data_IF_615493940411
#
_entry.id   IF_615493940411
#
_cell.length_a   1.000
_cell.length_b   1.000
_cell.length_c   1.000
_cell.angle_alpha   90.00
_cell.angle_beta   90.00
_cell.angle_gamma   90.00
#
_symmetry.space_group_name_H-M   'P 1'
#
loop_
_entity.id
_entity.type
_entity.pdbx_description
1 polymer ?
#
# COMPACT_ATOMS: atom_id res chain seq x y z
N UNK A 1 -7.28 11.71 9.08
CA UNK A 1 -6.88 10.42 10.03
C UNK A 1 -5.18 10.33 9.66
N UNK A 2 -4.88 9.79 10.85
CA UNK A 2 -3.38 9.66 10.73
C UNK A 2 -3.14 8.23 9.85
N UNK A 3 -1.72 8.10 9.25
CA UNK A 3 -1.56 6.70 8.54
C UNK A 3 -1.88 5.29 9.36
N UNK A 4 -2.00 4.81 8.76
CA UNK A 4 -2.70 3.28 9.00
C UNK A 4 -4.08 3.13 9.48
N UNK A 5 -4.98 4.31 10.08
CA UNK A 5 -6.21 4.42 10.22
C UNK A 5 -6.54 4.32 11.92
N UNK A 6 -5.09 4.37 12.64
CA UNK A 6 -5.17 3.56 13.72
C UNK A 6 -4.49 1.84 14.15
N UNK A 7 -4.25 1.16 13.22
CA UNK A 7 -3.66 -0.18 12.89
C UNK A 7 -2.41 -0.42 13.33
N UNK A 8 -1.73 1.18 13.39
CA UNK A 8 -0.40 0.84 13.62
C UNK A 8 0.08 0.96 15.27
N UNK A 9 -1.18 1.86 15.52
CA UNK A 9 -1.08 1.83 17.55
C UNK A 9 -1.71 0.38 17.92
N UNK A 10 -2.49 -0.19 17.33
CA UNK A 10 -3.29 -1.58 18.28
C UNK A 10 -2.09 -2.34 17.54
N UNK A 11 -1.71 -2.20 16.40
CA UNK A 11 -0.80 -3.00 16.83
C UNK A 11 0.60 -3.04 17.23
N UNK A 12 1.01 -1.84 17.54
CA UNK A 12 2.45 -1.80 18.80
C UNK A 12 1.99 -2.34 19.55
N UNK A 13 0.98 -2.28 20.11
CA UNK A 13 0.03 -2.41 21.72
C UNK A 13 0.26 -4.05 21.88
N UNK A 14 -0.16 -4.29 20.59
CA UNK A 14 -0.43 -5.93 20.43
C UNK A 14 1.07 -7.07 20.81
N UNK A 15 1.70 -6.01 19.65
CA UNK A 15 3.11 -6.71 19.67
C UNK A 15 3.71 -6.21 21.04
N UNK A 16 4.02 -5.40 21.72
CA UNK A 16 4.30 -5.40 23.16
C UNK A 16 3.80 -6.01 23.79
N UNK A 17 2.65 -6.22 24.18
CA UNK A 17 1.78 -7.44 24.74
C UNK A 17 2.48 -9.22 24.35
N UNK A 18 2.51 -8.78 23.08
CA UNK A 18 3.03 -10.72 23.13
C UNK A 18 4.64 -10.53 23.23
N UNK A 19 5.31 -9.20 23.29
CA UNK A 19 6.78 -9.74 24.03
C UNK A 19 6.79 -9.49 25.20
N UNK A 20 5.17 -8.88 25.80
CA UNK A 20 5.41 -9.52 27.62
C UNK A 20 5.23 -10.65 28.23
N UNK A 21 4.05 -11.24 27.25
CA UNK A 21 3.67 -12.87 27.77
C UNK A 21 5.08 -13.12 27.36
N UNK A 22 5.94 -13.49 25.95
CA UNK A 22 7.09 -14.45 26.00
C UNK A 22 7.97 -14.65 26.97
N UNK A 23 8.10 -12.93 27.53
CA UNK A 23 9.26 -12.75 29.13
C UNK A 23 8.82 -13.30 30.18
N UNK A 24 6.93 -13.26 30.49
CA UNK A 24 6.61 -14.26 31.68
C UNK A 24 6.66 -15.72 31.44
N UNK A 25 6.24 -16.13 30.19
CA UNK A 25 6.82 -17.48 29.90
C UNK A 25 8.09 -17.80 30.05
N UNK A 26 9.33 -17.12 29.73
CA UNK A 26 10.93 -17.52 29.43
C UNK A 26 10.44 -18.60 28.18
N UNK A 27 9.97 -18.12 26.95
CA UNK A 27 10.15 -18.78 25.77
C UNK A 27 10.92 -17.39 24.86
N UNK A 28 11.31 -17.62 23.66
CA UNK A 28 11.89 -16.51 22.84
C UNK A 28 10.31 -16.30 22.25
N UNK A 29 10.43 -14.63 21.85
CA UNK A 29 9.67 -13.99 21.38
C UNK A 29 8.99 -14.15 20.07
N UNK A 30 10.13 -14.80 19.10
CA UNK A 30 9.82 -15.24 17.57
C UNK A 30 8.97 -16.90 17.80
N UNK A 31 9.21 -17.47 18.79
CA UNK A 31 9.24 -18.48 18.81
C UNK A 31 7.30 -18.83 19.19
N UNK A 32 7.60 -17.96 20.14
CA UNK A 32 5.81 -17.45 20.60
C UNK A 32 5.36 -17.11 19.56
N UNK A 33 5.43 -15.88 18.45
CA UNK A 33 4.89 -15.58 17.58
C UNK A 33 4.63 -16.91 16.26
N UNK A 34 5.67 -18.08 16.34
CA UNK A 34 5.65 -18.84 15.29
C UNK A 34 4.49 -20.00 15.71
N UNK A 35 4.56 -19.76 17.33
CA UNK A 35 3.24 -21.47 17.59
C UNK A 35 2.17 -20.62 17.10
N UNK A 36 1.34 -18.89 16.83
CA UNK A 36 0.35 -18.55 16.97
C UNK A 36 -0.10 -17.94 15.54
N UNK A 37 0.77 -17.97 14.67
CA UNK A 37 1.37 -17.46 14.02
C UNK A 37 0.15 -17.88 12.30
N UNK A 38 -0.77 -17.63 11.52
CA UNK A 38 -1.97 -18.28 10.71
C UNK A 38 -1.19 -18.53 9.34
N UNK A 39 -1.17 -19.71 9.24
CA UNK A 39 -0.73 -20.45 7.75
C UNK A 39 -1.85 -20.80 7.28
N UNK A 40 -1.31 -20.73 5.74
CA UNK A 40 -2.43 -20.52 4.40
C UNK A 40 -3.49 -21.49 4.87
N UNK A 41 -4.47 -21.37 3.97
CA UNK A 41 -5.58 -22.68 4.75
C UNK A 41 -6.22 -22.47 6.01
N UNK A 42 -5.60 -21.81 6.55
CA UNK A 42 -6.17 -21.97 8.11
C UNK A 42 -7.40 -20.39 8.26
N UNK A 43 -8.55 -20.79 9.02
CA UNK A 43 -9.02 -19.60 9.00
C UNK A 43 -8.75 -18.60 10.20
N UNK A 44 -8.69 -17.21 9.91
CA UNK A 44 -8.12 -16.26 10.75
C UNK A 44 -9.41 -16.09 11.95
N UNK A 45 -9.35 -15.05 12.45
CA UNK A 45 -10.05 -14.89 13.16
C UNK A 45 -11.89 -14.27 13.25
N UNK A 46 -12.04 -14.02 12.10
CA UNK A 46 -12.94 -13.89 11.61
C UNK A 46 -13.66 -14.90 10.57
N UNK A 47 -13.05 -16.09 11.06
CA UNK A 47 -13.28 -16.91 10.39
C UNK A 47 -13.57 -17.64 8.89
N UNK A 48 -12.80 -16.38 8.43
CA UNK A 48 -12.20 -16.07 6.68
C UNK A 48 -10.89 -17.00 6.62
N UNK A 49 -11.06 -17.46 5.53
CA UNK A 49 -9.76 -18.22 4.99
C UNK A 49 -9.31 -17.00 3.75
N UNK A 50 -7.75 -16.73 4.49
CA UNK A 50 -7.29 -15.39 3.51
C UNK A 50 -6.73 -16.48 1.93
N UNK A 51 -6.99 -15.51 1.07
CA UNK A 51 -6.56 -15.74 -0.63
C UNK A 51 -4.99 -15.49 -0.45
N UNK A 52 -4.43 -16.49 -1.04
CA UNK A 52 -2.77 -16.26 -1.45
C UNK A 52 -2.30 -16.91 -0.24
N UNK A 53 -0.91 -17.28 -1.07
CA UNK A 53 -0.04 -17.36 0.49
C UNK A 53 0.56 -16.64 1.70
N UNK A 54 0.68 -17.35 2.62
CA UNK A 54 0.75 -16.37 4.13
C UNK A 54 2.34 -17.17 3.88
N UNK A 55 3.42 -16.04 3.74
CA UNK A 55 4.79 -16.44 4.60
C UNK A 55 5.42 -16.24 5.85
N UNK A 56 4.11 -15.75 6.84
CA UNK A 56 4.71 -15.48 8.31
C UNK A 56 5.41 -16.59 8.94
N UNK A 57 5.82 -18.09 8.68
CA UNK A 57 6.17 -18.69 9.17
C UNK A 57 7.87 -18.59 8.56
N UNK A 58 7.81 -18.46 7.06
CA UNK A 58 9.33 -17.70 6.65
C UNK A 58 9.86 -17.08 7.00
N UNK A 59 8.84 -15.84 7.12
CA UNK A 59 9.55 -14.57 7.73
C UNK A 59 10.28 -14.50 8.75
N UNK A 60 9.36 -15.40 10.24
CA UNK A 60 9.78 -15.69 11.70
C UNK A 60 11.10 -16.85 11.49
N UNK A 61 11.20 -18.04 10.63
CA UNK A 61 12.26 -18.71 10.59
C UNK A 61 13.46 -17.82 10.05
N UNK A 62 13.33 -16.96 8.92
CA UNK A 62 14.55 -15.93 8.55
C UNK A 62 15.13 -15.33 9.78
N UNK A 63 13.86 -14.61 10.90
CA UNK A 63 14.39 -13.65 11.42
C UNK A 63 14.63 -14.31 12.77
N UNK A 64 14.64 -15.63 12.63
CA UNK A 64 15.25 -16.40 14.26
C UNK A 64 16.55 -16.93 13.70
N UNK A 65 16.80 -17.28 12.29
CA UNK A 65 17.98 -17.77 11.67
C UNK A 65 19.41 -16.08 12.03
N UNK A 66 18.62 -15.43 11.86
CA UNK A 66 19.14 -14.00 11.36
C UNK A 66 20.43 -13.81 12.58
N UNK A 67 21.60 -13.29 12.45
CA UNK A 67 22.57 -13.27 13.70
C UNK A 67 22.57 -12.10 14.06
N UNK A 68 21.66 -11.10 14.21
CA UNK A 68 21.44 -9.77 14.93
C UNK A 68 19.93 -10.50 16.39
N UNK A 69 19.62 -11.39 15.56
CA UNK A 69 18.70 -11.99 16.56
C UNK A 69 19.28 -13.01 17.82
N UNK A 70 19.87 -13.88 16.71
CA UNK A 70 20.30 -15.04 17.47
C UNK A 70 21.54 -14.65 18.85
N UNK A 71 22.63 -13.62 18.04
CA UNK A 71 23.57 -12.73 18.90
C UNK A 71 22.97 -11.98 20.13
N UNK A 72 21.57 -11.43 20.03
CA UNK A 72 21.24 -10.19 20.54
C UNK A 72 21.57 -9.84 22.11
N UNK A 73 21.90 -11.51 22.58
CA UNK A 73 22.20 -11.42 24.35
C UNK A 73 24.20 -11.20 24.63
N UNK A 74 24.52 -11.73 24.05
CA UNK A 74 25.75 -11.50 24.00
C UNK A 74 26.54 -10.31 23.50
N UNK A 75 25.51 -9.75 22.25
CA UNK A 75 25.81 -8.25 21.54
C UNK A 75 25.39 -7.26 22.79
N UNK A 76 24.57 -7.09 23.17
CA UNK A 76 23.87 -6.56 24.62
C UNK A 76 25.06 -6.43 25.79
N UNK A 77 25.19 -7.58 25.49
CA UNK A 77 26.58 -7.55 26.77
C UNK A 77 27.75 -7.22 26.58
N UNK A 78 28.33 -6.98 25.39
CA UNK A 78 29.60 -6.42 24.62
C UNK A 78 29.45 -5.23 24.68
N UNK A 79 27.77 -4.51 24.25
CA UNK A 79 28.05 -3.05 24.01
C UNK A 79 27.71 -2.33 25.24
N UNK A 80 27.10 -2.49 26.24
CA UNK A 80 26.71 -1.91 27.56
C UNK A 80 28.07 -2.27 28.28
N UNK A 81 28.85 -3.06 28.08
CA UNK A 81 30.14 -2.89 28.76
C UNK A 81 31.44 -2.05 28.02
N UNK A 82 31.36 -1.77 26.63
CA UNK A 82 31.74 -0.65 25.89
C UNK A 82 31.32 0.86 26.55
N UNK A 83 30.21 0.77 26.61
CA UNK A 83 29.24 2.30 26.16
C UNK A 83 28.44 2.04 27.50
N UNK A 84 28.51 2.42 28.64
CA UNK A 84 28.15 2.44 29.53
C UNK A 84 26.27 3.23 29.91
N UNK A 85 26.61 4.74 28.92
CA UNK A 85 26.11 5.87 28.85
C UNK A 85 24.58 5.44 27.84
N UNK A 86 25.09 3.98 27.37
CA UNK A 86 24.14 3.59 26.12
C UNK A 86 23.63 2.27 26.18
N UNK A 87 22.15 2.13 26.15
CA UNK A 87 21.36 0.89 26.36
C UNK A 87 21.46 0.30 24.72
N UNK A 88 21.79 -0.72 24.35
CA UNK A 88 22.26 -1.72 23.55
C UNK A 88 20.72 -3.24 23.52
N UNK A 89 19.58 -2.71 22.66
CA UNK A 89 18.54 -3.84 22.07
C UNK A 89 18.41 -4.02 21.17
N UNK A 90 18.06 -5.15 20.58
CA UNK A 90 17.31 -5.73 19.45
C UNK A 90 15.98 -6.27 19.43
N UNK A 91 15.16 -5.74 19.05
CA UNK A 91 13.49 -6.13 18.74
C UNK A 91 12.98 -7.02 17.73
N UNK A 92 12.29 -7.16 17.78
CA UNK A 92 11.59 -8.19 16.31
C UNK A 92 9.79 -7.49 16.78
N UNK A 93 9.25 -7.21 15.70
CA UNK A 93 7.91 -6.97 15.75
C UNK A 93 6.89 -7.68 14.48
N UNK A 94 6.44 -8.10 14.13
CA UNK A 94 5.53 -8.62 12.75
C UNK A 94 4.35 -7.59 12.43
N UNK A 95 3.66 -7.41 11.53
CA UNK A 95 2.51 -6.28 11.39
C UNK A 95 2.21 -7.42 9.93
N UNK A 96 0.59 -6.89 9.90
CA UNK A 96 0.08 -7.61 8.89
C UNK A 96 -0.96 -5.98 8.45
N UNK A 97 -0.98 -5.90 6.94
CA UNK A 97 -2.09 -4.89 6.72
C UNK A 97 -2.77 -5.40 5.30
N UNK A 98 -3.96 -5.61 5.34
CA UNK A 98 -4.84 -5.83 4.20
C UNK A 98 -4.13 -4.76 3.44
N UNK A 99 -4.46 -5.89 1.92
CA UNK A 99 -4.38 -5.08 0.87
C UNK A 99 -5.63 -4.87 -0.06
N UNK A 100 -5.27 -3.42 -0.44
CA UNK A 100 -6.61 -2.76 -0.99
C UNK A 100 -7.51 -2.60 0.27
N UNK A 101 -7.85 -1.28 0.57
CA UNK A 101 -9.39 -0.86 0.93
C UNK A 101 -9.94 0.16 0.50
N UNK A 102 -11.26 -0.01 0.45
CA UNK A 102 -11.89 1.16 -0.75
C UNK A 102 -12.64 0.98 -1.90
N UNK A 103 -13.29 1.45 -2.31
CA UNK A 103 -13.59 1.73 -3.41
C UNK A 103 -12.22 2.70 -5.10
N UNK A 104 -12.03 1.69 -5.05
CA UNK A 104 -10.97 1.53 -6.08
C UNK A 104 -11.65 2.15 -7.44
N UNK A 105 -11.39 3.07 -7.60
CA UNK A 105 -11.72 3.58 -8.94
C UNK A 105 -10.69 3.70 -10.30
N UNK A 106 -9.64 3.72 -10.47
CA UNK A 106 -8.18 4.00 -11.09
C UNK A 106 -8.43 4.73 -12.10
N UNK A 107 -8.35 6.17 -12.13
CA UNK A 107 -8.44 6.99 -12.87
C UNK A 107 -7.41 7.88 -13.30
N UNK A 108 -6.52 8.30 -14.43
CA UNK A 108 -5.40 8.52 -15.20
C UNK A 108 -6.08 9.97 -16.25
N UNK A 109 -4.80 10.48 -16.25
CA UNK A 109 -5.34 12.13 -17.52
C UNK A 109 -3.92 12.60 -17.93
N UNK A 110 -3.10 12.02 -19.08
CA UNK A 110 -1.85 12.50 -19.01
C UNK A 110 -2.39 13.19 -20.11
N UNK A 111 -1.76 14.74 -19.99
CA UNK A 111 -1.03 16.12 -21.44
C UNK A 111 -0.10 16.02 -21.59
N UNK A 112 0.16 15.99 -22.92
CA UNK A 112 1.64 16.58 -23.23
C UNK A 112 1.17 18.18 -24.03
N UNK A 113 1.60 19.35 -23.25
CA UNK A 113 1.60 20.69 -23.52
C UNK A 113 2.19 21.20 -24.65
N UNK A 114 1.58 22.13 -25.18
CA UNK A 114 1.94 23.33 -25.97
C UNK A 114 3.68 23.19 -25.69
N UNK A 115 3.65 24.03 -24.55
CA UNK A 115 5.06 24.05 -23.85
C UNK A 115 6.37 22.96 -23.51
N UNK A 116 5.64 21.50 -24.01
CA UNK A 116 6.44 20.07 -23.64
C UNK A 116 6.41 19.79 -22.57
N UNK A 117 5.63 20.40 -21.13
CA UNK A 117 5.30 19.17 -20.41
C UNK A 117 4.57 18.42 -20.31
N UNK A 118 4.76 17.42 -19.21
CA UNK A 118 3.67 16.45 -19.41
C UNK A 118 2.90 16.93 -17.87
N UNK A 119 1.73 17.01 -17.98
CA UNK A 119 0.69 16.85 -16.86
C UNK A 119 -0.36 15.85 -16.40
N UNK A 120 0.07 15.15 -15.70
CA UNK A 120 -1.04 14.36 -15.02
C UNK A 120 -1.55 14.55 -14.07
N UNK A 121 -3.30 14.07 -14.28
CA UNK A 121 -4.40 14.16 -13.72
C UNK A 121 -4.73 12.98 -12.93
N UNK A 122 -5.12 12.47 -11.73
CA UNK A 122 -4.76 11.32 -10.95
C UNK A 122 -6.00 11.40 -9.97
N UNK A 123 -6.66 10.06 -10.06
CA UNK A 123 -8.04 10.25 -8.74
C UNK A 123 -7.64 9.82 -7.60
N UNK A 124 -6.38 9.36 -7.35
CA UNK A 124 -5.75 8.98 -5.76
C UNK A 124 -5.33 9.83 -5.08
N UNK A 125 -5.39 9.99 -4.28
CA UNK A 125 -5.29 11.19 -2.76
C UNK A 125 -4.03 10.35 -2.38
N UNK A 126 -3.01 11.24 -2.05
CA UNK A 126 -2.28 11.62 -1.64
C UNK A 126 -2.02 11.71 0.13
N UNK A 127 -1.98 10.62 0.66
CA UNK A 127 -1.35 10.52 1.80
C UNK A 127 -0.42 10.76 2.86
N UNK A 128 0.75 11.23 2.19
CA UNK A 128 1.59 10.94 2.31
C UNK A 128 3.00 10.09 2.38
N UNK A 129 1.99 9.19 1.39
CA UNK A 129 2.45 7.32 0.95
C UNK A 129 3.77 7.88 -0.40
N UNK A 130 3.93 9.20 -0.84
CA UNK A 130 4.62 9.38 -2.12
C UNK A 130 4.08 9.19 -3.47
N UNK A 131 2.31 9.05 -3.48
CA UNK A 131 1.48 8.90 -4.70
C UNK A 131 2.00 9.49 -5.56
N UNK A 132 1.89 10.70 -5.46
CA UNK A 132 1.79 11.66 -6.68
C UNK A 132 3.57 11.64 -7.01
N UNK A 133 4.46 11.48 -6.59
CA UNK A 133 5.96 11.16 -6.95
C UNK A 133 6.12 9.91 -7.70
N UNK A 134 5.31 8.46 -7.16
CA UNK A 134 5.59 7.17 -8.03
C UNK A 134 4.74 7.30 -8.81
N UNK A 135 3.10 8.01 -9.18
CA UNK A 135 2.77 8.24 -10.05
C UNK A 135 3.54 9.24 -11.64
N UNK A 136 4.04 10.23 -11.18
CA UNK A 136 5.15 10.89 -11.80
C UNK A 136 6.22 9.78 -12.62
N UNK A 137 6.78 9.00 -11.73
CA UNK A 137 7.83 8.30 -12.36
C UNK A 137 6.75 7.05 -13.43
N UNK A 138 5.89 6.54 -12.88
CA UNK A 138 5.39 5.68 -13.69
C UNK A 138 4.81 6.18 -15.56
N UNK A 139 5.29 7.50 -15.64
CA UNK A 139 4.85 8.21 -16.84
C UNK A 139 6.01 7.73 -17.27
N UNK A 140 7.05 7.63 -17.02
CA UNK A 140 8.17 7.65 -17.84
C UNK A 140 8.20 6.33 -18.42
N UNK A 141 7.93 4.76 -18.36
CA UNK A 141 7.69 3.90 -18.70
C UNK A 141 7.47 4.37 -20.38
N UNK A 142 6.53 5.16 -20.85
CA UNK A 142 6.57 5.52 -22.31
C UNK A 142 6.91 6.25 -22.90
N UNK A 143 6.81 8.03 -22.03
CA UNK A 143 7.49 8.73 -22.59
C UNK A 143 8.67 9.25 -21.88
N UNK A 144 9.61 8.24 -21.59
CA UNK A 144 10.71 8.33 -21.29
C UNK A 144 11.58 9.48 -20.39
N UNK A 145 9.99 9.99 -19.56
CA UNK A 145 10.69 11.41 -18.34
C UNK A 145 9.47 10.96 -17.65
N UNK A 146 9.83 11.43 -16.61
CA UNK A 146 8.25 11.48 -15.83
C UNK A 146 7.58 12.74 -15.62
N UNK A 147 6.49 12.81 -15.50
CA UNK A 147 5.44 13.92 -15.33
C UNK A 147 6.45 14.95 -14.19
N UNK A 148 6.23 16.39 -15.11
CA UNK A 148 6.27 17.52 -14.56
C UNK A 148 5.96 17.93 -13.59
N UNK A 149 4.36 17.56 -13.39
CA UNK A 149 3.22 18.25 -12.98
C UNK A 149 2.41 17.23 -12.32
N UNK A 150 1.83 16.75 -11.11
CA UNK A 150 0.98 15.92 -10.74
C UNK A 150 -0.35 16.21 -10.22
N UNK A 151 -1.39 16.28 -10.47
CA UNK A 151 -3.39 16.74 -9.71
C UNK A 151 -3.64 15.41 -8.90
N UNK A 152 -3.64 15.59 -7.97
CA UNK A 152 -4.39 14.60 -7.11
C UNK A 152 -5.82 14.87 -6.63
N UNK A 153 -6.47 13.70 -6.16
CA UNK A 153 -7.64 13.81 -5.52
C UNK A 153 -9.30 14.62 -6.56
N UNK A 154 -8.41 13.91 -8.13
CA UNK A 154 -9.58 14.90 -9.12
C UNK A 154 -10.54 14.00 -9.32
N UNK A 155 -12.19 14.20 -8.93
CA UNK A 155 -13.25 13.51 -8.77
C UNK A 155 -14.11 14.16 -10.43
N UNK A 156 -13.73 15.32 -10.92
CA UNK A 156 -14.31 14.94 -12.00
C UNK A 156 -13.52 14.75 -13.36
N UNK A 157 -14.32 14.08 -14.38
CA UNK A 157 -13.54 13.93 -15.41
C UNK A 157 -14.71 14.39 -16.82
N UNK A 158 -15.04 15.88 -16.91
CA UNK A 158 -15.66 15.51 -17.80
C UNK A 158 -15.53 14.69 -19.53
N UNK A 159 -14.25 14.57 -19.53
CA UNK A 159 -13.68 13.75 -20.61
C UNK A 159 -13.82 12.37 -20.68
N UNK A 160 -14.29 11.87 -19.72
CA UNK A 160 -14.93 10.46 -19.49
C UNK A 160 -16.02 10.61 -19.88
N UNK A 161 -16.56 10.04 -20.14
CA UNK A 161 -18.27 9.39 -20.17
C UNK A 161 -19.02 9.00 -18.77
N UNK A 162 -18.76 9.21 -17.65
CA UNK A 162 -18.91 8.59 -16.37
C UNK A 162 -20.02 8.94 -16.40
N UNK A 163 -21.04 7.75 -15.08
CA UNK A 163 -22.04 7.98 -14.56
C UNK A 163 -20.99 8.45 -12.99
N UNK A 164 -21.37 9.69 -12.41
CA UNK A 164 -20.66 9.29 -10.98
C UNK A 164 -22.21 9.62 -9.71
N UNK A 165 -22.23 8.87 -9.28
CA UNK A 165 -23.46 9.07 -8.16
C UNK A 165 -22.75 8.21 -7.38
N UNK A 166 -23.48 9.23 -5.80
CA UNK A 166 -23.07 8.46 -4.40
C UNK A 166 -21.79 8.74 -3.90
N UNK A 167 -21.84 8.42 -2.82
CA UNK A 167 -20.41 8.10 -1.59
C UNK A 167 -20.71 6.66 -1.50
N UNK A 168 -19.36 5.65 -2.13
CA UNK A 168 -19.64 4.42 -1.70
C UNK A 168 -19.61 3.90 0.15
N UNK A 169 -18.78 4.89 0.45
CA UNK A 169 -18.58 4.37 2.23
C UNK A 169 -20.24 4.96 2.58
N UNK A 170 -21.22 5.55 1.99
CA UNK A 170 -22.37 5.77 3.04
C UNK A 170 -23.66 4.77 2.07
N UNK A 171 -23.39 4.47 0.69
CA UNK A 171 -24.22 3.54 0.25
C UNK A 171 -24.18 2.17 0.67
N UNK A 172 -25.58 1.54 1.28
CA UNK A 172 -25.70 0.29 1.40
C UNK A 172 -25.33 -0.89 0.09
N UNK A 173 -24.89 -1.79 0.61
CA UNK A 173 -23.99 -2.97 -0.43
C UNK A 173 -25.49 -3.02 -1.64
N UNK A 174 -26.27 -2.92 -1.29
CA UNK A 174 -27.54 -3.05 -2.37
C UNK A 174 -27.32 -2.07 -3.33
N UNK A 175 -27.26 -0.91 -2.80
CA UNK A 175 -26.84 0.36 -3.79
C UNK A 175 -25.82 0.09 -4.90
N UNK A 176 -24.70 -0.01 -4.09
CA UNK A 176 -23.27 -0.74 -4.85
C UNK A 176 -23.55 -1.67 -5.96
N UNK A 177 -24.01 -2.83 -5.66
CA UNK A 177 -24.35 -3.68 -6.88
C UNK A 177 -24.97 -3.55 -7.42
N UNK A 178 -25.94 -2.05 -7.30
CA UNK A 178 -27.16 -1.65 -8.29
C UNK A 178 -26.07 -0.50 -9.41
N UNK A 179 -25.25 0.26 -8.38
CA UNK A 179 -24.51 1.14 -9.57
C UNK A 179 -23.48 0.32 -10.05
N UNK A 180 -22.80 -0.92 -9.84
CA UNK A 180 -21.61 -1.48 -10.35
C UNK A 180 -22.29 -2.35 -11.46
N UNK A 181 -23.63 -2.46 -11.62
CA UNK A 181 -24.00 -2.57 -13.24
C UNK A 181 -24.03 -2.02 -14.19
N UNK A 182 -23.62 -0.59 -14.28
CA UNK A 182 -23.10 0.31 -15.03
C UNK A 182 -21.40 0.17 -15.04
N UNK A 183 -21.52 -0.24 -16.50
CA UNK A 183 -19.62 -0.22 -15.92
C UNK A 183 -19.23 0.91 -16.16
N UNK A 184 -19.96 2.13 -16.35
CA UNK A 184 -19.29 3.84 -16.46
C UNK A 184 -19.49 4.48 -14.95
N UNK A 185 -19.99 3.34 -14.28
CA UNK A 185 -20.62 4.13 -12.69
C UNK A 185 -19.38 4.33 -12.10
N UNK A 186 -18.84 5.71 -11.28
CA UNK A 186 -17.52 5.99 -10.69
C UNK A 186 -18.37 6.20 -9.22
N UNK A 187 -17.85 6.05 -8.21
CA UNK A 187 -18.03 6.64 -7.07
C UNK A 187 -17.21 8.34 -7.03
N UNK A 188 -18.42 9.34 -6.44
CA UNK A 188 -18.19 10.52 -6.38
C UNK A 188 -17.26 10.59 -5.22
N UNK A 189 -15.71 10.12 -5.11
CA UNK A 189 -15.29 10.19 -3.74
C UNK A 189 -13.54 10.18 -4.73
N UNK A 190 -13.00 11.03 -4.34
CA UNK A 190 -11.08 10.56 -4.44
C UNK A 190 -11.36 9.14 -3.78
N UNK A 191 -10.26 8.42 -4.66
CA UNK A 191 -9.78 7.38 -4.34
C UNK A 191 -8.85 7.38 -3.19
N UNK A 192 -8.80 6.18 -1.74
CA UNK A 192 -7.69 6.60 -0.95
C UNK A 192 -6.72 5.66 -1.54
N UNK A 193 -5.37 6.64 -1.67
CA UNK A 193 -4.11 5.39 -2.04
C UNK A 193 -3.75 4.59 -0.46
N UNK A 194 -4.32 4.03 0.05
CA UNK A 194 -3.72 3.05 1.34
C UNK A 194 -3.58 1.87 0.94
N UNK A 195 -2.56 1.14 1.49
CA UNK A 195 -2.94 -0.35 1.27
C UNK A 195 -2.17 -1.05 -0.15
N UNK A 196 -1.18 0.05 -0.50
CA UNK A 196 -0.19 -0.15 -1.60
C UNK A 196 -1.06 0.16 -3.13
N UNK A 197 -2.12 0.67 -2.93
CA UNK A 197 -2.96 1.02 -3.96
C UNK A 197 -2.51 1.92 -5.26
N UNK A 198 -1.59 2.66 -4.54
CA UNK A 198 -0.81 3.77 -5.47
C UNK A 198 -0.09 2.98 -6.01
N UNK A 199 0.63 2.38 -5.89
CA UNK A 199 1.25 0.97 -6.86
C UNK A 199 1.14 0.25 -7.52
N UNK A 200 0.26 -0.78 -7.26
CA UNK A 200 -0.48 -1.62 -7.65
C UNK A 200 -2.14 -1.09 -8.64
N UNK A 201 -3.05 -0.64 -8.21
CA UNK A 201 -4.23 -0.49 -8.91
C UNK A 201 -3.96 0.81 -9.79
N UNK A 202 -3.56 1.88 -8.73
CA UNK A 202 -3.46 3.31 -9.88
C UNK A 202 -2.60 3.62 -10.91
N UNK A 203 -1.47 3.08 -10.95
CA UNK A 203 -0.26 2.56 -12.07
C UNK A 203 -0.90 2.36 -13.36
N UNK A 204 -1.62 1.50 -12.96
CA UNK A 204 -2.62 0.89 -14.27
C UNK A 204 -2.95 1.57 -14.98
N UNK A 205 -3.80 2.63 -14.64
CA UNK A 205 -4.52 3.77 -15.24
C UNK A 205 -3.70 4.32 -16.13
N UNK A 206 -2.68 5.26 -14.89
CA UNK A 206 -1.28 6.31 -15.65
C UNK A 206 -0.40 5.33 -16.85
N UNK A 207 -0.24 4.00 -16.47
CA UNK A 207 0.94 3.51 -17.84
C UNK A 207 -0.15 3.65 -19.16
N UNK A 208 -1.62 3.28 -18.52
CA UNK A 208 -2.29 2.98 -19.91
C UNK A 208 -2.31 4.38 -20.37
N UNK A 209 -2.68 5.23 -20.12
CA UNK A 209 -2.68 6.81 -20.06
C UNK A 209 -1.78 7.37 -20.98
N UNK A 210 -0.25 7.08 -20.39
CA UNK A 210 0.92 6.97 -21.13
C UNK A 210 0.80 6.56 -22.03
N UNK A 211 0.36 4.92 -22.69
CA UNK A 211 0.59 4.25 -23.87
C UNK A 211 -0.13 4.97 -24.60
N UNK A 212 -1.31 5.15 -24.18
CA UNK A 212 -2.51 5.65 -25.14
C UNK A 212 -1.71 6.90 -25.62
N UNK A 213 -1.59 7.41 -25.00
CA UNK A 213 -0.87 9.05 -25.57
C UNK A 213 0.48 9.19 -27.02
N UNK A 214 1.46 8.20 -26.13
CA UNK A 214 2.49 7.68 -26.86
C UNK A 214 2.25 7.35 -28.14
N UNK A 215 1.03 5.85 -28.15
CA UNK A 215 0.84 5.76 -29.40
C UNK A 215 0.01 5.63 -30.60
N UNK A 216 -0.69 6.66 -30.09
CA UNK A 216 -1.74 7.24 -30.73
C UNK A 216 -1.59 8.53 -31.21
N UNK A 217 -0.60 9.21 -30.73
CA UNK A 217 -0.62 10.61 -30.78
C UNK A 217 0.91 11.19 -31.14
N UNK A 218 2.08 11.13 -29.56
CA UNK A 218 3.46 11.48 -30.02
C UNK A 218 4.17 10.49 -30.85
N UNK A 219 3.88 9.53 -31.18
CA UNK A 219 4.65 8.52 -31.98
C UNK A 219 4.04 8.87 -33.25
N UNK A 220 2.73 8.59 -33.72
CA UNK A 220 2.39 9.30 -35.08
C UNK A 220 2.85 10.62 -35.39
N UNK A 221 2.86 11.67 -34.62
CA UNK A 221 3.11 12.86 -34.77
C UNK A 221 4.85 13.30 -35.69
N UNK A 222 5.34 12.15 -34.73
CA UNK A 222 7.10 11.87 -34.86
C UNK A 222 7.77 11.12 -35.97
N UNK A 223 6.48 10.67 -36.65
CA UNK A 223 6.75 9.59 -38.13
C UNK A 223 6.00 11.03 -39.13
N UNK A 224 5.48 11.84 -38.85
CA UNK A 224 4.81 12.68 -40.32
C UNK A 224 5.67 13.69 -40.28
#
# INVERSE_FOLDING_TARGET
SMRGYGTLQSMAATEMMVDEVAGRLGVDAIDLRRANALKSGMKNTQGAVPAGALRLHEILDKTAAHDWWRNRAARKQDMDAKDPDHWYGVGFAICQKDFGTGSEAPMASIEFTADGRISLRHIGTELGTGMSTSQALVVSDFLGRSADEVTTAVTEWPELQLTTSGNPYLMSQAEQDAALRDPRWVGRLASPSSATNSAFYFSHATREAARVLFNHSLWPAALA
#
